data_IF_608280613881
#
_entry.id   IF_608280613881
#
_cell.length_a   1.000
_cell.length_b   1.000
_cell.length_c   1.000
_cell.angle_alpha   90.00
_cell.angle_beta   90.00
_cell.angle_gamma   90.00
#
_symmetry.space_group_name_H-M   'P 1'
#
loop_
_entity.id
_entity.type
_entity.pdbx_description
1 polymer ?
#
# COMPACT_ATOMS: atom_id res chain seq x y z
N UNK A 1 22.67 -16.06 -19.33
CA UNK A 1 21.88 -15.93 -18.11
C UNK A 1 23.46 -15.43 -17.14
N UNK A 2 22.81 -14.93 -15.81
CA UNK A 2 23.50 -13.74 -14.51
C UNK A 2 23.09 -12.67 -15.70
N UNK A 3 22.90 -11.86 -14.57
CA UNK A 3 21.84 -12.07 -13.11
C UNK A 3 21.44 -10.52 -13.02
N UNK A 4 20.10 -10.82 -12.13
CA UNK A 4 19.67 -9.06 -12.02
C UNK A 4 20.05 -8.86 -10.74
N UNK A 5 20.62 -7.12 -11.07
CA UNK A 5 21.28 -6.62 -9.82
C UNK A 5 20.19 -6.35 -9.04
N UNK A 6 19.95 -7.31 -7.73
CA UNK A 6 19.36 -6.12 -6.69
C UNK A 6 20.21 -5.39 -5.68
N UNK A 7 19.93 -3.92 -6.22
CA UNK A 7 20.97 -3.10 -5.58
C UNK A 7 20.12 -3.02 -4.10
N UNK A 8 20.91 -3.24 -3.40
CA UNK A 8 20.86 -3.46 -1.70
C UNK A 8 21.20 -2.17 -1.70
N UNK A 9 20.66 -0.93 -1.40
CA UNK A 9 21.50 0.41 -0.43
C UNK A 9 22.20 0.24 0.71
N UNK A 10 22.90 -0.45 0.69
CA UNK A 10 24.34 -0.17 1.53
C UNK A 10 24.46 1.11 1.80
N UNK A 11 24.08 1.74 3.40
CA UNK A 11 24.66 2.83 3.52
C UNK A 11 23.77 4.25 3.81
N UNK A 12 22.77 4.32 4.62
CA UNK A 12 22.08 5.39 4.83
C UNK A 12 23.41 5.97 5.48
N UNK A 13 24.39 7.23 5.05
CA UNK A 13 25.36 8.15 5.12
C UNK A 13 24.74 8.77 6.43
N UNK A 14 24.33 8.54 7.74
CA UNK A 14 23.85 9.56 8.64
C UNK A 14 24.85 11.03 8.51
N UNK A 15 24.39 12.16 8.38
CA UNK A 15 24.73 13.30 8.79
C UNK A 15 26.20 13.80 9.82
N UNK A 16 27.25 13.65 9.29
CA UNK A 16 27.68 14.13 10.24
C UNK A 16 27.80 15.29 11.15
N UNK A 17 27.94 15.85 12.08
CA UNK A 17 28.15 17.27 12.92
C UNK A 17 29.51 17.70 12.62
N UNK A 18 29.34 19.20 12.77
CA UNK A 18 30.60 19.82 12.74
C UNK A 18 30.57 20.35 10.77
N UNK A 19 30.22 21.63 10.89
CA UNK A 19 30.96 22.75 11.51
C UNK A 19 29.96 23.80 11.72
N UNK A 20 30.18 24.65 12.57
CA UNK A 20 29.40 25.80 13.05
C UNK A 20 29.00 27.15 11.60
N UNK A 21 27.90 27.75 11.85
CA UNK A 21 27.14 28.60 11.01
C UNK A 21 28.31 30.00 10.64
N UNK A 22 28.12 29.89 9.43
CA UNK A 22 27.89 31.57 9.30
C UNK A 22 26.33 31.59 7.79
N UNK A 23 25.64 32.42 8.23
CA UNK A 23 24.56 32.76 7.25
C UNK A 23 24.31 32.22 6.02
N UNK A 24 22.99 31.27 6.29
CA UNK A 24 21.72 31.84 5.01
C UNK A 24 20.74 31.04 5.55
N UNK A 25 19.87 30.85 6.93
CA UNK A 25 19.03 29.61 6.71
C UNK A 25 17.84 31.42 7.57
N UNK A 26 16.94 31.95 7.00
CA UNK A 26 16.33 32.14 7.65
C UNK A 26 15.04 32.78 6.59
N UNK A 27 14.22 31.56 6.44
CA UNK A 27 12.41 32.22 6.38
C UNK A 27 11.83 32.41 4.58
N UNK A 28 11.86 31.56 3.61
CA UNK A 28 11.08 32.40 2.92
C UNK A 28 10.04 31.05 2.69
N UNK A 29 9.04 32.14 3.31
CA UNK A 29 7.38 31.72 3.16
C UNK A 29 6.77 31.94 1.57
N UNK A 30 5.74 30.95 1.15
CA UNK A 30 5.01 31.30 -0.10
C UNK A 30 5.20 30.22 -1.26
N UNK A 31 4.97 29.15 -1.20
CA UNK A 31 3.81 28.89 -1.99
C UNK A 31 3.12 27.51 -2.06
N UNK A 32 2.06 27.76 -1.83
CA UNK A 32 0.80 26.85 -1.80
C UNK A 32 0.11 26.57 -3.18
N UNK A 33 0.72 25.92 -3.76
CA UNK A 33 -0.23 26.23 -5.48
C UNK A 33 -1.48 25.87 -4.96
N UNK A 34 -2.97 26.63 -4.89
CA UNK A 34 -4.20 26.55 -4.81
C UNK A 34 -4.37 26.03 -6.55
N UNK A 35 -4.36 24.30 -6.38
CA UNK A 35 -5.13 24.44 -7.66
C UNK A 35 -6.87 23.87 -7.40
N UNK A 36 -7.30 25.17 -8.15
CA UNK A 36 -8.35 25.37 -8.76
C UNK A 36 -9.10 24.43 -9.58
N UNK A 37 -10.16 23.97 -9.05
CA UNK A 37 -10.77 22.82 -10.32
C UNK A 37 -11.68 23.71 -11.31
N UNK A 38 -11.18 23.26 -12.56
CA UNK A 38 -11.90 23.81 -13.72
C UNK A 38 -12.94 22.68 -14.18
N UNK A 39 -14.54 23.29 -13.42
CA UNK A 39 -15.37 22.78 -13.36
C UNK A 39 -15.99 22.57 -14.91
N UNK A 40 -15.48 22.44 -16.19
CA UNK A 40 -16.41 22.07 -17.48
C UNK A 40 -17.20 21.21 -17.72
N UNK A 41 -18.76 21.60 -17.20
CA UNK A 41 -19.82 21.49 -17.90
C UNK A 41 -19.72 20.37 -18.87
N UNK A 42 -20.43 18.84 -19.24
CA UNK A 42 -20.37 18.19 -20.80
C UNK A 42 -21.08 19.23 -21.83
N UNK A 43 -20.80 19.10 -22.71
CA UNK A 43 -21.59 19.45 -23.51
C UNK A 43 -21.96 18.23 -25.23
N UNK A 44 -23.17 18.04 -24.65
CA UNK A 44 -23.93 16.88 -25.75
C UNK A 44 -23.39 17.47 -27.44
N UNK A 45 -22.96 16.98 -28.07
CA UNK A 45 -22.89 17.03 -29.24
C UNK A 45 -23.35 15.29 -30.29
N UNK A 46 -24.69 14.94 -29.90
CA UNK A 46 -25.06 14.23 -31.01
C UNK A 46 -24.87 14.12 -32.43
N UNK A 47 -24.70 13.54 -33.05
CA UNK A 47 -25.80 12.78 -34.20
C UNK A 47 -26.24 11.48 -34.24
N UNK A 48 -27.23 10.90 -34.55
CA UNK A 48 -27.46 9.86 -35.51
C UNK A 48 -28.93 9.78 -35.62
N UNK A 49 -29.28 10.14 -36.78
CA UNK A 49 -30.46 9.78 -37.16
C UNK A 49 -30.91 8.12 -37.21
N UNK A 50 -32.69 8.33 -37.43
CA UNK A 50 -33.35 7.34 -38.06
C UNK A 50 -34.24 6.26 -37.45
N UNK A 51 -35.03 6.31 -36.86
CA UNK A 51 -36.26 5.22 -36.36
C UNK A 51 -36.21 3.55 -37.12
N UNK A 52 -36.92 3.24 -35.91
CA UNK A 52 -37.68 2.31 -36.79
C UNK A 52 -38.29 1.69 -35.18
N UNK A 53 -40.21 1.84 -35.07
CA UNK A 53 -41.07 1.38 -34.21
C UNK A 53 -40.56 -0.34 -33.93
N UNK A 54 -40.72 -0.74 -32.87
CA UNK A 54 -41.76 -1.70 -32.70
C UNK A 54 -42.14 -2.08 -30.90
N UNK A 55 -43.11 -1.95 -30.53
CA UNK A 55 -43.09 -2.87 -28.80
C UNK A 55 -43.61 -3.83 -28.41
N UNK A 56 -42.72 -4.59 -27.54
CA UNK A 56 -43.52 -5.72 -26.99
C UNK A 56 -43.06 -5.98 -25.26
N UNK A 57 -44.00 -5.55 -24.16
CA UNK A 57 -44.25 -6.25 -23.60
C UNK A 57 -43.43 -6.68 -22.41
N UNK A 58 -43.16 -6.37 -20.87
CA UNK A 58 -42.57 -6.87 -20.15
C UNK A 58 -43.28 -8.00 -19.31
N UNK A 59 -42.45 -9.17 -19.41
CA UNK A 59 -42.40 -10.59 -18.52
C UNK A 59 -41.68 -10.63 -17.76
N UNK A 60 -42.38 -10.33 -16.35
CA UNK A 60 -41.08 -10.52 -14.85
C UNK A 60 -41.55 -11.89 -14.46
N UNK A 61 -39.91 -12.67 -14.27
CA UNK A 61 -40.32 -13.83 -13.95
C UNK A 61 -39.88 -13.91 -12.50
N UNK A 62 -40.71 -13.05 -10.97
CA UNK A 62 -39.61 -13.55 -9.97
C UNK A 62 -39.35 -14.93 -9.65
N UNK A 63 -38.04 -15.02 -9.40
CA UNK A 63 -37.45 -16.25 -8.83
C UNK A 63 -37.21 -16.33 -7.02
N UNK A 64 -38.17 -16.95 -6.83
CA UNK A 64 -37.97 -16.83 -4.97
C UNK A 64 -36.78 -17.78 -4.96
N UNK A 65 -35.87 -17.62 -3.92
CA UNK A 65 -35.06 -18.40 -3.20
C UNK A 65 -35.59 -19.14 -2.20
N UNK A 66 -35.46 -20.05 -2.09
CA UNK A 66 -36.23 -21.21 -0.72
C UNK A 66 -35.35 -21.10 0.42
N UNK A 67 -35.38 -20.77 1.10
CA UNK A 67 -34.93 -20.73 2.99
C UNK A 67 -35.01 -22.14 3.07
N UNK A 68 -34.03 -22.91 3.32
CA UNK A 68 -34.11 -24.14 3.99
C UNK A 68 -32.96 -24.00 5.55
N UNK A 69 -33.73 -23.87 6.19
CA UNK A 69 -33.00 -23.87 7.78
C UNK A 69 -32.84 -25.61 8.18
N UNK A 70 -31.39 -25.01 8.05
CA UNK A 70 -30.59 -26.38 9.05
C UNK A 70 -30.22 -25.56 10.45
N UNK A 71 -30.95 -27.04 11.72
CA UNK A 71 -31.03 -26.35 13.19
C UNK A 71 -29.23 -27.09 13.25
N UNK A 72 -28.22 -26.70 13.73
CA UNK A 72 -27.18 -27.67 14.94
C UNK A 72 -28.26 -27.69 16.28
N UNK A 73 -27.85 -29.12 16.69
CA UNK A 73 -27.90 -29.58 17.77
C UNK A 73 -26.93 -29.22 18.93
N UNK A 74 -27.23 -28.84 19.91
CA UNK A 74 -26.78 -28.86 20.65
C UNK A 74 -26.83 -29.53 21.75
N UNK A 75 -24.79 -30.29 22.28
CA UNK A 75 -24.75 -31.47 23.12
C UNK A 75 -23.80 -30.34 23.73
N UNK A 76 -23.75 -30.35 25.06
CA UNK A 76 -23.31 -29.77 26.09
C UNK A 76 -21.89 -31.30 26.49
N UNK A 77 -20.58 -30.98 26.19
CA UNK A 77 -19.55 -31.65 26.93
C UNK A 77 -18.62 -30.80 27.88
N UNK A 78 -18.82 -30.86 29.34
CA UNK A 78 -18.09 -29.95 30.26
C UNK A 78 -16.89 -30.13 30.13
N UNK A 79 -15.54 -29.23 30.46
CA UNK A 79 -14.66 -29.66 30.52
C UNK A 79 -14.49 -29.21 32.12
N UNK A 80 -13.58 -30.41 32.72
CA UNK A 80 -13.52 -29.78 34.37
C UNK A 80 -11.81 -29.06 34.27
N UNK A 81 -12.23 -27.90 35.61
CA UNK A 81 -11.73 -27.05 36.13
C UNK A 81 -10.30 -28.00 36.99
N UNK A 82 -9.53 -27.92 36.52
CA UNK A 82 -7.58 -27.36 37.39
C UNK A 82 -7.26 -26.50 36.94
N UNK A 83 -7.14 -25.23 38.12
CA UNK A 83 -6.40 -24.79 38.59
C UNK A 83 -5.05 -24.96 38.09
N UNK A 84 -4.16 -24.29 37.65
CA UNK A 84 -2.66 -24.37 37.39
C UNK A 84 -2.48 -23.08 36.89
N UNK A 85 -1.72 -21.87 37.98
CA UNK A 85 -1.16 -20.88 37.81
C UNK A 85 -0.28 -20.37 36.96
N UNK A 86 0.21 -19.67 36.23
CA UNK A 86 1.32 -19.08 35.73
C UNK A 86 1.62 -17.65 36.42
N UNK A 87 2.48 -17.56 37.08
CA UNK A 87 2.87 -16.25 37.76
C UNK A 87 3.24 -15.77 36.90
N UNK A 88 2.66 -14.24 37.48
CA UNK A 88 2.89 -12.73 37.67
C UNK A 88 4.62 -12.42 36.86
N UNK A 89 4.61 -12.16 35.64
CA UNK A 89 5.62 -11.81 35.01
C UNK A 89 4.98 -10.54 34.14
N UNK A 90 5.28 -9.50 34.48
CA UNK A 90 4.47 -7.65 34.00
C UNK A 90 4.96 -8.11 32.75
N UNK A 91 3.40 -8.21 31.98
CA UNK A 91 3.57 -7.69 30.48
C UNK A 91 3.75 -6.52 30.37
N UNK A 92 4.63 -5.44 29.72
CA UNK A 92 4.91 -4.33 29.34
C UNK A 92 3.36 -3.80 28.56
N UNK A 93 2.13 -2.96 29.27
CA UNK A 93 1.46 -3.03 28.65
C UNK A 93 1.73 -1.86 27.80
N UNK A 94 1.20 -1.88 26.46
CA UNK A 94 1.04 -0.65 24.69
C UNK A 94 0.80 0.23 25.60
N UNK A 95 1.74 1.32 26.09
CA UNK A 95 1.26 2.24 26.01
C UNK A 95 0.52 3.31 24.79
N UNK A 96 -0.19 3.65 24.60
CA UNK A 96 -0.87 4.20 23.69
C UNK A 96 -0.95 5.94 23.85
N UNK A 97 -0.22 6.38 24.04
CA UNK A 97 -0.20 8.30 23.63
C UNK A 97 1.21 8.75 22.30
N UNK A 98 0.65 8.65 21.48
CA UNK A 98 1.20 9.64 20.68
C UNK A 98 2.80 10.25 20.41
N UNK A 99 3.17 9.15 19.61
CA UNK A 99 4.58 9.63 19.23
C UNK A 99 4.40 8.93 17.70
N UNK A 100 4.55 9.30 16.37
CA UNK A 100 4.77 8.41 15.51
C UNK A 100 6.22 7.44 15.67
N UNK A 101 5.66 6.09 15.79
CA UNK A 101 6.60 5.23 15.91
C UNK A 101 7.60 5.64 14.71
N UNK A 102 9.03 5.99 15.64
CA UNK A 102 10.10 5.92 14.67
C UNK A 102 10.30 5.17 13.62
N UNK A 103 9.62 4.14 13.70
CA UNK A 103 9.35 2.92 12.18
C UNK A 103 8.76 3.67 11.22
N UNK A 104 7.41 4.24 11.76
CA UNK A 104 6.80 4.86 10.13
C UNK A 104 7.15 5.98 9.77
N UNK A 105 7.92 6.64 10.80
CA UNK A 105 8.26 7.62 10.08
C UNK A 105 9.53 7.60 8.99
N UNK A 106 10.37 6.34 9.42
CA UNK A 106 11.49 6.00 8.58
C UNK A 106 10.58 5.01 7.09
N UNK A 107 9.66 4.29 7.64
CA UNK A 107 8.89 4.06 6.69
C UNK A 107 8.33 4.55 5.56
N UNK A 108 7.67 5.62 5.56
CA UNK A 108 7.20 6.47 5.27
C UNK A 108 8.40 7.55 4.67
N UNK A 109 9.73 7.81 4.49
CA UNK A 109 10.99 8.50 4.44
C UNK A 109 11.69 7.51 2.90
N UNK A 110 11.65 6.01 3.78
CA UNK A 110 12.05 5.41 2.77
C UNK A 110 11.02 5.26 1.09
N UNK A 111 9.54 5.27 1.57
CA UNK A 111 9.07 5.32 0.69
C UNK A 111 9.05 6.29 -0.65
N UNK A 112 8.96 7.91 0.30
CA UNK A 112 9.26 8.75 -0.55
C UNK A 112 10.41 9.10 -1.40
N UNK A 113 11.96 8.63 -0.81
CA UNK A 113 12.89 9.07 -1.01
C UNK A 113 13.36 7.71 -2.45
N UNK A 114 12.76 6.84 -2.66
CA UNK A 114 12.68 5.68 -3.20
C UNK A 114 12.02 5.91 -4.10
N UNK A 115 11.15 7.22 -4.31
CA UNK A 115 10.22 7.74 -5.54
C UNK A 115 9.00 6.72 -5.83
N UNK A 116 9.61 5.45 -5.94
CA UNK A 116 8.49 4.34 -6.05
C UNK A 116 9.30 3.40 -5.51
N UNK A 117 8.42 2.08 -4.13
CA UNK A 117 8.85 1.39 -3.96
C UNK A 117 7.89 0.34 -3.25
N UNK A 118 8.84 -0.61 -3.19
CA UNK A 118 7.49 -2.35 -2.96
C UNK A 118 8.59 -2.53 -1.67
N UNK A 119 7.32 -2.82 -0.76
CA UNK A 119 7.39 -3.93 0.36
C UNK A 119 7.00 -4.94 -0.15
N UNK A 120 7.65 -6.12 -0.04
CA UNK A 120 7.71 -7.15 -0.34
C UNK A 120 8.55 -8.24 0.79
N UNK A 121 8.25 -9.70 0.16
CA UNK A 121 8.76 -10.76 1.20
C UNK A 121 9.55 -11.92 -0.23
N UNK A 122 10.38 -12.79 0.12
CA UNK A 122 10.76 -13.35 -0.68
C UNK A 122 9.81 -14.70 -0.76
N UNK A 123 10.16 -15.19 -1.82
CA UNK A 123 9.12 -16.54 -2.20
C UNK A 123 7.55 -15.87 -2.89
N UNK A 124 7.20 -14.79 -2.33
CA UNK A 124 6.11 -14.03 -2.58
C UNK A 124 5.57 -13.92 -4.36
N UNK A 125 4.80 -14.83 -4.89
CA UNK A 125 4.34 -14.80 -6.24
C UNK A 125 3.84 -13.25 -6.61
N UNK A 126 2.96 -12.53 -6.11
CA UNK A 126 2.33 -11.41 -6.31
C UNK A 126 3.55 -10.04 -6.13
N UNK A 127 4.72 -10.39 -5.39
CA UNK A 127 5.49 -9.19 -5.24
C UNK A 127 6.75 -9.33 -6.31
N UNK A 128 6.81 -10.97 -6.74
CA UNK A 128 7.40 -10.92 -8.54
C UNK A 128 6.63 -10.25 -9.21
N UNK A 129 5.39 -10.82 -9.26
CA UNK A 129 4.70 -9.98 -10.36
C UNK A 129 4.61 -8.46 -10.35
N UNK A 130 4.64 -7.52 -9.04
CA UNK A 130 4.23 -6.39 -9.25
C UNK A 130 6.26 -5.85 -9.54
N UNK A 131 6.88 -6.42 -9.38
CA UNK A 131 8.69 -6.14 -9.54
C UNK A 131 8.52 -6.46 -11.23
N UNK A 132 7.65 -7.21 -11.62
CA UNK A 132 7.72 -7.75 -13.01
C UNK A 132 7.47 -6.60 -14.02
N UNK A 133 5.97 -5.68 -13.91
CA UNK A 133 5.47 -5.17 -14.01
C UNK A 133 6.28 -3.56 -13.76
N UNK A 134 6.39 -3.25 -12.92
CA UNK A 134 7.56 -2.04 -12.82
C UNK A 134 8.88 -2.26 -13.90
N UNK A 135 9.46 -3.02 -13.87
CA UNK A 135 10.57 -3.45 -15.20
C UNK A 135 9.74 -3.59 -16.80
N UNK A 136 8.87 -4.13 -17.29
CA UNK A 136 7.89 -3.51 -18.19
C UNK A 136 7.46 -2.39 -18.55
N UNK A 137 7.33 -1.38 -17.57
CA UNK A 137 7.40 -0.06 -17.47
C UNK A 137 8.58 0.64 -17.77
N UNK A 138 9.72 0.32 -17.40
CA UNK A 138 11.23 0.77 -17.14
C UNK A 138 10.99 1.86 -16.09
N UNK A 139 10.15 1.20 -15.06
CA UNK A 139 10.59 2.31 -13.95
C UNK A 139 11.52 1.48 -12.82
N UNK A 140 12.30 2.70 -12.70
CA UNK A 140 13.15 2.29 -11.48
C UNK A 140 12.18 2.22 -10.22
N UNK A 141 12.45 1.47 -8.91
CA UNK A 141 12.00 1.19 -7.84
C UNK A 141 13.09 1.12 -6.58
N UNK A 142 12.42 1.14 -5.87
CA UNK A 142 14.04 0.16 -4.28
C UNK A 142 12.60 -0.48 -3.81
N UNK A 143 13.29 -1.52 -3.83
CA UNK A 143 12.64 -2.78 -2.48
C UNK A 143 13.01 -2.77 -1.42
N UNK A 144 12.12 -3.37 -0.59
CA UNK A 144 12.56 -3.71 1.20
C UNK A 144 11.68 -5.15 1.18
N UNK A 145 12.48 -6.09 1.85
CA UNK A 145 11.99 -7.43 2.17
C UNK A 145 11.37 -7.22 3.16
N UNK A 146 10.21 -7.44 3.45
CA UNK A 146 9.91 -7.40 5.44
C UNK A 146 10.45 -8.82 5.77
N UNK A 147 9.99 -8.93 6.85
CA UNK A 147 10.44 -10.50 7.45
C UNK A 147 11.58 -11.29 7.76
N UNK A 148 11.94 -11.88 7.13
CA UNK A 148 13.17 -12.55 7.56
C UNK A 148 14.28 -12.17 6.18
N UNK A 149 13.79 -11.26 5.32
CA UNK A 149 14.87 -11.26 4.19
C UNK A 149 15.79 -9.79 4.94
N UNK A 150 15.29 -9.39 5.71
CA UNK A 150 16.79 -7.83 6.33
C UNK A 150 16.47 -8.25 7.90
N UNK A 151 17.65 -9.34 8.01
CA UNK A 151 17.84 -9.75 9.34
C UNK A 151 18.73 -8.76 10.25
N UNK A 152 19.12 -7.94 9.69
CA UNK A 152 20.29 -6.98 10.23
C UNK A 152 19.84 -5.90 9.82
N UNK A 153 18.72 -5.44 9.72
CA UNK A 153 18.39 -4.16 9.31
C UNK A 153 18.03 -3.45 9.84
N UNK A 154 17.76 -2.30 10.45
CA UNK A 154 17.06 -1.23 11.67
C UNK A 154 16.67 -0.34 10.40
N UNK A 155 15.16 -0.09 10.59
CA UNK A 155 14.15 -0.91 11.48
C UNK A 155 14.02 -2.25 10.98
N UNK A 156 14.15 -3.12 12.14
CA UNK A 156 13.70 -4.99 11.00
C UNK A 156 12.66 -4.99 10.30
N UNK A 157 12.73 -6.08 9.33
CA UNK A 157 11.75 -6.46 8.42
C UNK A 157 10.38 -6.34 9.26
N UNK A 158 10.37 -6.80 10.15
CA UNK A 158 9.27 -7.09 11.00
C UNK A 158 8.55 -5.90 11.48
N UNK A 159 9.33 -4.79 12.37
CA UNK A 159 8.76 -3.74 12.62
C UNK A 159 8.05 -2.87 11.59
N UNK A 160 9.34 -3.29 10.18
CA UNK A 160 8.22 -2.22 8.78
C UNK A 160 7.25 -2.65 8.47
N UNK A 161 7.03 -4.46 8.50
CA UNK A 161 5.54 -4.65 8.32
C UNK A 161 4.23 -4.17 9.45
N UNK A 162 4.77 -4.11 10.39
CA UNK A 162 3.68 -3.61 11.65
C UNK A 162 3.59 -2.39 10.99
N UNK A 163 4.65 -1.44 10.33
CA UNK A 163 4.37 0.00 10.45
C UNK A 163 3.46 0.12 8.94
N UNK A 164 3.29 -0.92 7.98
CA UNK A 164 2.96 -0.42 7.31
C UNK A 164 1.03 -1.07 7.67
N UNK A 165 1.33 -2.05 8.32
CA UNK A 165 -0.33 -2.15 8.84
C UNK A 165 -0.75 -1.04 9.63
N UNK A 166 -0.06 -0.49 10.30
CA UNK A 166 -0.72 0.82 10.52
C UNK A 166 -0.57 1.94 10.08
N UNK A 167 0.19 2.24 9.00
CA UNK A 167 0.06 3.10 8.06
C UNK A 167 -1.04 2.81 6.54
N UNK A 168 -1.26 1.74 6.15
CA UNK A 168 -2.28 1.41 5.01
C UNK A 168 -3.23 0.96 5.65
N UNK A 169 -2.88 0.52 6.62
CA UNK A 169 -4.37 -0.47 7.24
C UNK A 169 -4.21 -2.08 6.22
N UNK A 170 -3.32 -2.41 5.83
CA UNK A 170 -3.21 -3.82 5.06
C UNK A 170 -2.18 -4.41 5.34
N UNK A 171 -2.17 -5.56 5.51
CA UNK A 171 -1.39 -6.72 6.13
C UNK A 171 -1.22 -7.72 5.04
N UNK A 172 -1.34 -7.46 3.73
CA UNK A 172 -1.03 -8.09 2.63
C UNK A 172 0.32 -7.71 1.58
N UNK A 173 1.27 -8.65 1.43
CA UNK A 173 2.21 -7.94 0.49
C UNK A 173 1.83 -8.36 -1.07
N UNK A 174 2.35 -7.55 -2.52
CA UNK A 174 2.89 -6.20 -1.95
C UNK A 174 2.46 -5.38 -1.44
N UNK A 175 2.99 -4.30 -0.72
CA UNK A 175 2.86 -3.48 -0.34
C UNK A 175 3.50 -1.87 -1.23
N UNK A 176 2.62 -0.92 -2.12
CA UNK A 176 3.28 -0.58 -3.42
C UNK A 176 2.94 0.63 -2.81
N UNK A 177 3.55 1.77 -3.12
CA UNK A 177 4.14 3.19 -3.02
C UNK A 177 5.01 3.94 -4.50
N UNK A 178 4.12 5.08 -4.17
CA UNK A 178 4.40 5.75 -5.88
C UNK A 178 4.00 7.20 -5.97
N UNK A 179 5.24 8.22 -5.74
CA UNK A 179 5.27 9.21 -5.49
C UNK A 179 5.15 9.75 -3.82
N UNK A 180 5.64 8.44 -3.00
CA UNK A 180 4.81 8.97 -1.45
C UNK A 180 3.50 9.07 -1.08
N UNK A 181 2.92 8.34 -2.05
CA UNK A 181 1.27 8.00 -1.87
C UNK A 181 1.07 6.41 -1.98
N UNK A 182 0.81 5.70 -0.94
CA UNK A 182 0.53 4.55 -0.80
C UNK A 182 -0.66 4.16 -2.06
N UNK A 183 0.03 3.09 -2.70
CA UNK A 183 -1.17 2.82 -3.96
C UNK A 183 -1.80 1.07 -3.68
N UNK A 184 -1.60 0.17 -2.99
CA UNK A 184 -2.55 -0.73 -2.43
C UNK A 184 -1.36 -2.17 -2.89
N UNK A 185 -2.13 -3.10 -3.22
CA UNK A 185 -1.43 -4.35 -3.58
C UNK A 185 -1.06 -4.30 -4.84
N UNK A 186 -1.10 -5.63 -5.25
CA UNK A 186 -0.09 -5.65 -7.05
C UNK A 186 -1.68 -5.77 -7.93
N UNK A 187 -2.82 -5.98 -7.36
CA UNK A 187 -4.32 -6.03 -8.06
C UNK A 187 -4.70 -4.53 -8.02
N UNK A 188 -4.29 -3.27 -7.12
CA UNK A 188 -4.14 -1.83 -7.72
C UNK A 188 -3.31 -1.45 -8.46
N UNK A 189 -2.60 -2.24 -8.55
CA UNK A 189 -0.88 -1.29 -9.47
C UNK A 189 -1.38 -1.99 -10.77
N UNK A 190 -2.27 -2.92 -10.73
CA UNK A 190 -2.66 -3.70 -12.68
C UNK A 190 -3.76 -3.24 -12.80
N UNK A 191 -4.67 -2.87 -11.70
CA UNK A 191 -5.91 -2.13 -12.16
C UNK A 191 -4.97 -0.57 -12.60
N UNK A 192 -4.58 0.10 -12.45
CA UNK A 192 -3.75 1.38 -12.42
C UNK A 192 -3.55 1.12 -14.11
N UNK A 193 -2.25 -0.17 -13.93
CA UNK A 193 -1.56 -0.34 -15.72
C UNK A 193 -2.92 -0.78 -16.88
N UNK A 194 -3.96 -1.52 -16.60
CA UNK A 194 -5.11 -1.47 -17.19
C UNK A 194 -6.09 -0.21 -18.20
N UNK A 195 -6.44 0.44 -17.17
CA UNK A 195 -6.71 1.66 -17.02
C UNK A 195 -5.85 2.81 -18.04
N UNK A 196 -4.55 2.59 -17.91
CA UNK A 196 -3.35 3.56 -18.56
C UNK A 196 -3.01 4.56 -17.99
N UNK A 197 -3.65 4.81 -16.06
CA UNK A 197 -3.52 5.71 -15.62
C UNK A 197 -1.76 5.75 -14.70
N UNK A 198 -1.47 4.29 -14.39
CA UNK A 198 -0.12 4.03 -14.21
C UNK A 198 1.50 4.94 -14.93
N UNK A 199 1.48 5.03 -15.84
CA UNK A 199 2.41 5.46 -16.75
C UNK A 199 2.09 6.87 -16.82
N UNK A 200 1.81 7.86 -16.78
CA UNK A 200 1.43 9.13 -15.81
C UNK A 200 1.87 9.26 -14.56
N UNK A 201 1.51 8.32 -13.58
CA UNK A 201 1.69 8.28 -12.26
C UNK A 201 3.10 8.31 -11.91
N UNK A 202 4.01 7.48 -12.82
CA UNK A 202 5.40 6.93 -12.92
C UNK A 202 5.94 7.74 -13.05
N UNK A 203 5.38 8.69 -14.10
CA UNK A 203 6.29 10.01 -14.70
C UNK A 203 6.07 11.28 -13.64
N UNK A 204 5.13 11.55 -13.32
CA UNK A 204 4.74 12.46 -12.05
C UNK A 204 5.61 12.09 -10.80
N UNK A 205 5.86 10.96 -10.48
CA UNK A 205 7.00 10.09 -9.50
C UNK A 205 8.18 10.43 -10.01
N UNK A 206 8.33 11.10 -10.72
CA UNK A 206 9.90 10.36 -12.10
C UNK A 206 10.67 9.10 -11.36
N UNK A 207 9.80 8.30 -11.89
CA UNK A 207 10.46 6.73 -11.52
C UNK A 207 10.93 6.22 -12.96
N UNK A 208 10.12 7.13 -13.98
CA UNK A 208 10.71 6.56 -15.51
C UNK A 208 12.25 7.48 -15.77
#
# INVERSE_FOLDING_TARGET
MKGSGEVFPSKIQGCSPQIAATDECTNATTKILAFSIPTKAPVTDAPSDAAVTTAVVPVTTTVTPKSTTVTPKSTSVTPKSTSVTPNSTTAPTPTSTEVPSEVDIWTKSYARNARCAIFGEEGCTYCAAAKALFKEKKAKYDYFGVWMDNPNHTPSGMDVYYSLLRLTKKDTLPNIWIGGKFIGGFDDLKALDTSGALDQLLKDAKCL
#
